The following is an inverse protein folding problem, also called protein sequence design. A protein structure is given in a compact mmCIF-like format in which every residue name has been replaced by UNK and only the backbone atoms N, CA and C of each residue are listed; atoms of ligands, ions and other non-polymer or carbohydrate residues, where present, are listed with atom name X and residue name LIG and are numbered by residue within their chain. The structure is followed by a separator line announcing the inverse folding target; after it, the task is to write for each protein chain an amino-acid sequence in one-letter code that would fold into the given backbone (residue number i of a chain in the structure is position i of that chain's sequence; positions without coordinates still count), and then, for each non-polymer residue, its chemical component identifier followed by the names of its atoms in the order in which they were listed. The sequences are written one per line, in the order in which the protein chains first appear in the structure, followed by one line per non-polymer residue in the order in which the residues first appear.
data_IF_843877684892
#
_entry.id   IF_843877684892
#
_cell.length_a   1.000
_cell.length_b   1.000
_cell.length_c   1.000
_cell.angle_alpha   90.00
_cell.angle_beta   90.00
_cell.angle_gamma   90.00
#
_symmetry.space_group_name_H-M   'P 1'
#
loop_
_entity.id
_entity.type
_entity.pdbx_description
1 polymer ?
#
# COMPACT_ATOMS: atom_id res chain seq x y z
N UNK A 1 -9.71 -4.40 -22.06
CA UNK A 1 -10.61 -5.67 -22.28
C UNK A 1 -11.60 -5.16 -23.32
N UNK A 2 -12.65 -4.42 -22.70
CA UNK A 2 -13.93 -3.92 -23.75
C UNK A 2 -13.36 -3.62 -25.69
N UNK A 3 -12.69 -3.05 -25.27
CA UNK A 3 -12.16 -2.20 -27.00
C UNK A 3 -11.24 -3.67 -27.55
N UNK A 4 -10.37 -4.10 -27.00
CA UNK A 4 -9.57 -5.41 -27.55
C UNK A 4 -10.62 -6.49 -27.73
N UNK A 5 -11.47 -6.89 -27.12
CA UNK A 5 -12.53 -7.50 -27.15
C UNK A 5 -13.33 -7.50 -28.57
N UNK A 6 -13.39 -6.02 -28.77
CA UNK A 6 -14.42 -5.77 -30.43
C UNK A 6 -13.14 -5.99 -31.58
N UNK A 7 -12.03 -5.72 -31.63
CA UNK A 7 -10.78 -5.80 -32.33
C UNK A 7 -10.64 -7.47 -32.42
N UNK A 8 -10.17 -8.36 -31.36
CA UNK A 8 -10.78 -10.11 -31.87
C UNK A 8 -12.00 -10.56 -32.74
N UNK A 9 -13.11 -9.83 -31.85
CA UNK A 9 -14.16 -10.32 -32.61
C UNK A 9 -14.60 -9.92 -34.13
N UNK A 10 -13.50 -8.48 -34.37
CA UNK A 10 -13.26 -8.38 -35.87
C UNK A 10 -12.50 -9.01 -36.77
N UNK A 11 -11.23 -9.69 -36.03
CA UNK A 11 -10.49 -10.14 -36.68
C UNK A 11 -10.62 -11.58 -37.05
N UNK A 12 -11.46 -11.79 -35.75
CA UNK A 12 -12.29 -13.58 -35.86
C UNK A 12 -13.02 -13.34 -36.91
N UNK A 13 -14.16 -12.50 -37.66
CA UNK A 13 -14.85 -12.32 -38.32
C UNK A 13 -14.29 -12.79 -39.59
N UNK A 14 -12.88 -11.76 -40.17
CA UNK A 14 -12.05 -11.63 -40.99
C UNK A 14 -11.52 -12.92 -41.27
N UNK A 15 -11.72 -14.51 -40.85
CA UNK A 15 -11.33 -15.72 -40.78
C UNK A 15 -10.25 -15.74 -40.49
N UNK A 16 -9.37 -15.07 -39.40
CA UNK A 16 -7.86 -15.23 -39.17
C UNK A 16 -8.04 -16.41 -38.12
N UNK A 17 -7.21 -17.00 -37.72
CA UNK A 17 -7.11 -18.26 -36.69
C UNK A 17 -6.96 -17.44 -35.16
N UNK A 18 -7.35 -18.05 -34.56
CA UNK A 18 -7.69 -17.39 -32.64
C UNK A 18 -6.25 -17.66 -32.51
N UNK A 19 -5.17 -18.91 -33.15
CA UNK A 19 -4.00 -18.74 -32.66
C UNK A 19 -2.95 -17.77 -32.98
N UNK A 20 -3.33 -17.73 -34.24
CA UNK A 20 -2.57 -15.85 -34.99
C UNK A 20 -2.95 -14.70 -33.79
N UNK A 21 -4.41 -14.33 -33.90
CA UNK A 21 -5.00 -13.46 -32.95
C UNK A 21 -4.18 -12.93 -31.52
N UNK A 22 -3.78 -14.69 -31.09
CA UNK A 22 -3.40 -14.78 -29.70
C UNK A 22 -2.01 -14.78 -29.51
N UNK A 23 -1.05 -14.54 -30.77
CA UNK A 23 0.25 -14.41 -30.86
C UNK A 23 0.74 -13.64 -31.04
N UNK A 24 -0.37 -12.72 -31.96
CA UNK A 24 -0.01 -10.96 -32.05
C UNK A 24 0.11 -10.79 -30.74
N UNK A 25 -1.52 -10.35 -30.32
CA UNK A 25 -1.54 -9.40 -29.16
C UNK A 25 -0.45 -10.11 -27.98
N UNK A 26 0.24 -11.65 -27.86
CA UNK A 26 1.24 -11.92 -26.80
C UNK A 26 2.34 -10.67 -27.11
N UNK A 27 3.08 -10.61 -28.69
CA UNK A 27 3.86 -10.00 -28.79
C UNK A 27 4.01 -8.57 -28.91
N UNK A 28 2.25 -7.88 -28.68
CA UNK A 28 2.20 -6.70 -28.69
C UNK A 28 2.06 -6.18 -27.19
N UNK A 29 1.79 -7.37 -25.89
CA UNK A 29 1.82 -7.08 -24.63
C UNK A 29 4.07 -7.30 -24.01
N UNK A 30 4.42 -8.00 -24.81
CA UNK A 30 5.76 -7.76 -24.09
C UNK A 30 6.52 -6.81 -25.28
N UNK A 31 6.30 -6.66 -26.59
CA UNK A 31 6.99 -5.41 -27.11
C UNK A 31 6.24 -4.28 -26.15
N UNK A 32 5.35 -3.66 -25.92
CA UNK A 32 4.82 -2.59 -24.76
C UNK A 32 5.70 -2.45 -23.34
N UNK A 33 5.23 -4.21 -22.69
CA UNK A 33 6.06 -4.38 -22.01
C UNK A 33 7.49 -4.31 -21.64
N UNK A 34 8.30 -3.94 -22.48
CA UNK A 34 9.90 -4.43 -22.59
C UNK A 34 9.81 -2.72 -22.65
N UNK A 35 9.63 -2.28 -23.74
CA UNK A 35 9.30 -0.25 -23.93
C UNK A 35 9.15 0.13 -22.16
N UNK A 36 8.17 0.05 -21.41
CA UNK A 36 7.89 0.39 -20.43
C UNK A 36 8.70 0.09 -19.64
N UNK A 37 9.46 -0.92 -19.62
CA UNK A 37 10.41 -1.16 -18.40
C UNK A 37 11.60 -0.39 -18.70
N UNK A 38 11.98 -0.55 -20.04
CA UNK A 38 13.27 0.59 -19.82
C UNK A 38 12.77 1.82 -19.76
N UNK A 39 11.68 2.72 -20.10
CA UNK A 39 11.60 4.20 -19.58
C UNK A 39 11.16 4.22 -17.94
N UNK A 40 10.82 3.51 -17.61
CA UNK A 40 10.29 2.56 -15.91
C UNK A 40 11.87 2.97 -15.28
N UNK A 41 12.46 2.14 -15.87
CA UNK A 41 13.81 1.80 -15.07
C UNK A 41 14.72 3.15 -14.83
N UNK A 42 14.55 4.16 -16.36
CA UNK A 42 15.40 5.81 -16.78
C UNK A 42 14.85 6.48 -15.56
N UNK A 43 13.64 6.16 -15.60
CA UNK A 43 12.60 7.83 -14.62
C UNK A 43 12.91 6.97 -13.77
N UNK A 44 12.58 6.04 -13.03
CA UNK A 44 12.98 5.53 -11.51
C UNK A 44 14.65 5.68 -11.21
N UNK A 45 15.36 5.19 -12.14
CA UNK A 45 17.03 5.85 -11.57
C UNK A 45 17.28 7.38 -11.63
N UNK A 46 17.11 8.41 -12.49
CA UNK A 46 16.64 9.34 -12.39
C UNK A 46 15.98 10.32 -11.42
N UNK A 47 14.81 9.95 -10.67
CA UNK A 47 13.96 9.92 -9.79
C UNK A 47 14.55 9.72 -7.96
N UNK A 48 15.18 8.42 -8.15
CA UNK A 48 15.98 8.08 -6.95
C UNK A 48 17.24 9.46 -6.52
N UNK A 49 18.08 9.62 -7.84
CA UNK A 49 18.91 10.83 -7.51
C UNK A 49 18.36 12.09 -6.89
N UNK A 50 17.35 12.31 -7.87
CA UNK A 50 16.33 13.23 -7.40
C UNK A 50 16.29 13.50 -5.51
N UNK A 51 15.09 12.33 -5.32
CA UNK A 51 14.93 12.21 -3.39
C UNK A 51 16.06 12.17 -3.10
N UNK A 52 17.18 11.43 -3.22
CA UNK A 52 18.36 11.56 -2.34
C UNK A 52 18.76 13.14 -2.17
N UNK A 53 19.44 14.05 -3.48
CA UNK A 53 19.16 15.54 -3.38
C UNK A 53 18.68 16.38 -2.41
N UNK A 54 17.07 16.12 -3.13
CA UNK A 54 15.97 16.52 -2.28
C UNK A 54 16.30 16.07 -0.41
N UNK A 55 16.65 15.27 0.14
CA UNK A 55 16.93 14.69 1.37
C UNK A 55 18.07 15.45 1.84
N UNK A 56 18.91 15.06 1.37
CA UNK A 56 20.41 16.05 1.64
C UNK A 56 20.18 17.58 1.90
N UNK A 57 19.83 18.09 1.01
CA UNK A 57 19.34 19.53 1.13
C UNK A 57 18.33 19.63 2.19
N UNK A 58 17.44 19.19 2.20
CA UNK A 58 16.48 19.79 3.64
C UNK A 58 17.50 18.87 5.09
N UNK A 59 18.14 18.06 5.18
CA UNK A 59 18.64 18.13 6.18
C UNK A 59 20.25 18.48 6.77
N UNK A 60 20.20 19.74 5.50
CA UNK A 60 21.78 20.84 5.19
C UNK A 60 23.27 20.14 5.29
N UNK A 61 23.07 19.00 4.88
CA UNK A 61 24.16 17.93 4.99
C UNK A 61 24.88 17.69 3.76
N UNK A 62 26.28 18.86 3.29
CA UNK A 62 26.87 19.12 2.58
C UNK A 62 27.80 17.78 2.00
N UNK A 63 26.85 17.01 1.58
CA UNK A 63 27.39 15.59 1.27
C UNK A 63 27.06 15.00 -0.41
N UNK A 64 28.68 15.08 -1.13
CA UNK A 64 28.03 14.82 -2.76
C UNK A 64 27.05 13.31 -2.81
N UNK A 65 25.86 13.48 -3.64
CA UNK A 65 25.18 12.25 -3.25
C UNK A 65 25.45 11.40 -4.79
N UNK A 66 26.65 10.42 -4.60
CA UNK A 66 26.67 9.90 -5.89
C UNK A 66 26.00 8.95 -6.59
N UNK A 67 25.88 8.97 -7.62
CA UNK A 67 25.29 7.71 -8.39
C UNK A 67 25.04 6.39 -7.90
N UNK A 68 24.77 5.42 -7.34
CA UNK A 68 24.99 4.38 -7.18
C UNK A 68 24.12 3.18 -7.76
N UNK A 69 24.19 3.07 -8.75
CA UNK A 69 23.71 2.30 -9.37
C UNK A 69 23.86 0.74 -9.73
N UNK A 70 23.42 0.05 -8.37
CA UNK A 70 23.59 -1.20 -8.00
C UNK A 70 22.72 -2.36 -9.96
N UNK A 71 23.64 -3.13 -9.97
CA UNK A 71 22.77 -3.96 -11.18
C UNK A 71 22.33 -5.19 -10.55
N UNK A 72 22.63 -5.76 -9.42
CA UNK A 72 21.64 -6.36 -8.81
C UNK A 72 20.07 -5.75 -8.17
N UNK A 73 19.83 -5.02 -8.21
CA UNK A 73 18.79 -4.29 -8.17
C UNK A 73 17.90 -3.88 -9.43
N UNK A 74 18.56 -3.96 -10.19
CA UNK A 74 17.98 -3.72 -11.85
C UNK A 74 17.84 -5.44 -12.29
N UNK A 75 18.32 -6.01 -11.81
CA UNK A 75 18.41 -7.70 -12.32
C UNK A 75 16.96 -8.08 -11.41
N UNK A 76 17.07 -7.90 -10.05
CA UNK A 76 15.49 -8.00 -9.36
C UNK A 76 14.56 -7.37 -9.54
N UNK A 77 14.52 -6.12 -10.24
CA UNK A 77 13.65 -5.42 -10.65
C UNK A 77 13.09 -6.32 -12.11
N UNK A 78 13.63 -6.08 -12.81
CA UNK A 78 13.92 -6.82 -14.15
C UNK A 78 12.90 -8.30 -14.39
N UNK A 79 13.44 -8.83 -13.32
CA UNK A 79 13.24 -10.38 -13.17
C UNK A 79 11.27 -9.99 -12.63
N UNK A 80 11.34 -9.35 -11.52
CA UNK A 80 9.80 -8.95 -11.31
C UNK A 80 8.84 -8.46 -12.37
N UNK A 81 9.00 -7.55 -12.80
CA UNK A 81 8.58 -6.98 -14.33
C UNK A 81 8.05 -8.29 -15.20
N UNK A 82 9.26 -8.57 -15.58
CA UNK A 82 9.03 -10.05 -16.66
C UNK A 82 7.87 -10.84 -15.97
N UNK A 83 8.29 -11.12 -14.99
CA UNK A 83 7.32 -12.07 -14.01
C UNK A 83 5.54 -11.69 -14.48
N UNK A 84 5.36 -10.35 -14.03
CA UNK A 84 4.10 -9.90 -14.16
C UNK A 84 3.83 -9.52 -15.63
N UNK A 85 4.87 -9.35 -16.37
CA UNK A 85 4.29 -9.18 -18.16
C UNK A 85 4.44 -10.49 -18.46
N UNK A 86 5.03 -11.74 -18.26
CA UNK A 86 4.37 -13.20 -18.82
C UNK A 86 3.17 -13.68 -18.11
N UNK A 87 2.95 -12.83 -17.03
CA UNK A 87 1.26 -13.44 -16.66
C UNK A 87 -0.02 -12.55 -16.78
N UNK A 88 0.21 -11.42 -17.09
CA UNK A 88 -0.50 -10.14 -18.28
C UNK A 88 -0.93 -10.94 -19.36
N UNK A 89 0.80 -11.24 -20.10
CA UNK A 89 0.09 -11.82 -21.54
C UNK A 89 -0.76 -13.04 -21.57
N UNK A 90 0.00 -13.92 -20.47
CA UNK A 90 -0.71 -15.35 -20.84
C UNK A 90 -2.09 -14.65 -20.10
N UNK A 91 -2.61 -14.03 -19.34
CA UNK A 91 -4.08 -13.70 -19.37
C UNK A 91 -4.63 -13.09 -20.20
N UNK A 92 -3.96 -12.68 -20.98
CA UNK A 92 -3.89 -11.71 -22.15
C UNK A 92 -4.92 -12.83 -23.22
N UNK A 93 -3.92 -13.68 -23.67
CA UNK A 93 -4.04 -15.01 -24.38
C UNK A 93 -4.95 -16.07 -23.89
N UNK A 94 -5.27 -16.27 -22.89
CA UNK A 94 -6.12 -16.98 -22.38
C UNK A 94 -7.31 -16.14 -22.38
N UNK A 95 -7.83 -15.25 -22.34
CA UNK A 95 -8.92 -14.54 -22.49
C UNK A 95 -9.56 -14.92 -24.08
N UNK A 96 -8.63 -14.78 -24.85
CA UNK A 96 -8.87 -14.83 -26.54
C UNK A 96 -9.52 -16.34 -26.64
N UNK A 97 -8.61 -17.38 -26.26
CA UNK A 97 -8.85 -18.78 -26.35
C UNK A 97 -10.43 -18.83 -25.79
N UNK A 98 -10.92 -18.62 -24.59
CA UNK A 98 -11.83 -19.07 -23.71
C UNK A 98 -13.44 -18.04 -24.01
N UNK A 99 -13.50 -16.94 -24.49
CA UNK A 99 -14.21 -16.07 -25.21
C UNK A 99 -14.86 -16.48 -26.79
N UNK A 100 -14.99 -17.60 -27.09
CA UNK A 100 -15.55 -17.88 -28.71
C UNK A 100 -16.80 -17.74 -28.32
N UNK A 101 -17.40 -16.76 -28.80
CA UNK A 101 -18.77 -16.34 -29.90
C UNK A 101 -20.45 -17.21 -28.44
N UNK A 102 -20.12 -18.33 -27.80
CA UNK A 102 -20.94 -18.36 -26.69
C UNK A 102 -21.81 -17.62 -25.66
N UNK A 103 -20.87 -16.67 -25.26
CA UNK A 103 -21.08 -15.45 -24.57
C UNK A 103 -21.51 -14.11 -24.79
N UNK A 104 -20.99 -13.66 -26.13
CA UNK A 104 -21.31 -12.24 -26.46
C UNK A 104 -22.71 -11.77 -26.99
N UNK A 105 -23.62 -12.91 -27.18
CA UNK A 105 -24.83 -12.49 -27.10
C UNK A 105 -25.76 -12.90 -25.32
N UNK A 106 -24.71 -13.27 -24.62
CA UNK A 106 -25.87 -13.35 -23.42
C UNK A 106 -24.82 -12.22 -22.52
N UNK A 107 -23.89 -11.81 -22.48
CA UNK A 107 -23.05 -11.06 -21.54
C UNK A 107 -24.20 -10.11 -21.75
N UNK A 108 -24.90 -9.08 -22.56
CA UNK A 108 -25.74 -8.11 -22.17
C UNK A 108 -26.95 -8.05 -21.61
N UNK A 109 -27.27 -9.62 -21.36
CA UNK A 109 -28.34 -9.82 -20.68
C UNK A 109 -28.24 -10.47 -19.62
N UNK A 110 -27.21 -11.63 -19.15
CA UNK A 110 -26.78 -11.47 -18.04
C UNK A 110 -25.95 -11.00 -17.30
N UNK A 111 -27.29 -9.69 -16.70
CA UNK A 111 -27.70 -9.04 -15.23
C UNK A 111 -26.26 -9.52 -14.26
N UNK A 112 -24.77 -8.68 -14.04
CA UNK A 112 -24.01 -9.96 -13.04
C UNK A 112 -24.44 -10.85 -11.79
N UNK A 113 -24.92 -12.10 -12.13
CA UNK A 113 -25.30 -12.83 -11.17
C UNK A 113 -24.44 -12.47 -9.87
N UNK A 114 -25.26 -12.61 -8.85
CA UNK A 114 -24.97 -12.20 -7.50
C UNK A 114 -24.71 -13.27 -7.40
N UNK A 115 -23.30 -13.34 -6.04
CA UNK A 115 -22.73 -14.75 -6.12
C UNK A 115 -23.38 -15.08 -5.10
N UNK A 116 -23.82 -16.37 -4.87
CA UNK A 116 -24.38 -17.43 -4.22
C UNK A 116 -23.52 -17.12 -2.84
N UNK A 117 -24.26 -16.56 -1.91
CA UNK A 117 -22.47 -16.47 -0.79
C UNK A 117 -22.24 -14.88 -0.36
N UNK A 118 -23.26 -14.14 -0.98
CA UNK A 118 -22.26 -12.64 -0.82
C UNK A 118 -22.74 -11.72 0.98
N UNK A 119 -24.21 -12.68 1.41
CA UNK A 119 -24.21 -12.36 2.72
C UNK A 119 -23.27 -12.81 3.78
N UNK A 120 -22.71 -14.21 3.98
CA UNK A 120 -21.27 -14.75 4.58
C UNK A 120 -20.26 -13.46 4.35
N UNK A 121 -19.71 -13.54 3.41
CA UNK A 121 -18.71 -12.43 2.77
C UNK A 121 -18.81 -10.90 3.34
N UNK A 122 -20.21 -10.64 3.61
CA UNK A 122 -20.52 -9.70 4.22
C UNK A 122 -20.23 -9.15 5.45
N UNK A 123 -20.41 -10.28 6.21
CA UNK A 123 -20.02 -10.66 7.63
C UNK A 123 -18.77 -10.86 8.04
N UNK A 124 -18.48 -11.86 7.05
CA UNK A 124 -16.63 -11.72 7.19
C UNK A 124 -15.96 -10.97 6.77
N UNK A 125 -16.50 -9.60 6.00
CA UNK A 125 -15.74 -8.32 5.35
C UNK A 125 -15.41 -7.33 7.13
N UNK A 126 -16.56 -7.36 7.77
CA UNK A 126 -16.97 -6.56 9.13
C UNK A 126 -16.15 -7.50 9.68
N UNK A 127 -15.77 -8.65 10.44
CA UNK A 127 -15.16 -9.07 11.18
C UNK A 127 -13.46 -9.41 11.18
N UNK A 128 -13.46 -9.46 9.48
CA UNK A 128 -12.06 -9.69 9.41
C UNK A 128 -11.37 -8.24 9.66
N UNK A 129 -12.29 -6.89 8.97
CA UNK A 129 -11.51 -5.48 9.33
C UNK A 129 -11.89 -5.22 11.11
N UNK A 130 -12.90 -5.50 11.23
CA UNK A 130 -12.44 -5.65 13.14
C UNK A 130 -11.71 -6.13 14.16
N UNK A 131 -11.34 -7.33 13.44
CA UNK A 131 -9.94 -8.06 13.89
C UNK A 131 -8.52 -7.50 13.59
N UNK A 132 -8.13 -6.89 12.61
CA UNK A 132 -7.28 -6.04 11.93
C UNK A 132 -7.35 -4.81 12.73
N UNK A 133 -8.31 -4.53 13.33
CA UNK A 133 -8.17 -2.92 13.69
C UNK A 133 -8.13 -3.21 15.65
N UNK A 134 -8.52 -3.90 16.19
CA UNK A 134 -8.55 -4.75 17.13
C UNK A 134 -7.13 -4.87 17.17
N UNK A 135 -6.59 -5.77 16.62
CA UNK A 135 -4.82 -6.26 16.94
C UNK A 135 -4.07 -5.64 16.38
N UNK A 136 -4.29 -4.34 15.76
CA UNK A 136 -3.59 -3.33 15.37
C UNK A 136 -3.52 -2.17 16.59
N UNK A 137 -4.87 -2.12 16.96
CA UNK A 137 -4.68 -1.45 18.78
C UNK A 137 -4.54 -1.65 19.54
N UNK A 138 -4.34 -3.37 20.07
CA UNK A 138 -3.75 -3.37 21.24
C UNK A 138 -2.09 -4.28 20.57
N UNK A 139 -1.39 -4.14 19.48
CA UNK A 139 -0.52 -4.55 19.23
C UNK A 139 0.81 -4.86 20.11
N UNK A 140 1.03 -3.86 21.05
CA UNK A 140 1.97 -3.61 21.98
C UNK A 140 1.58 -5.13 23.24
N UNK A 141 0.40 -5.30 23.74
CA UNK A 141 -0.09 -5.85 24.43
C UNK A 141 0.17 -7.46 23.23
N UNK A 142 -0.45 -7.70 22.29
CA UNK A 142 -0.51 -8.72 22.08
C UNK A 142 0.41 -9.54 21.58
N UNK A 143 1.65 -8.68 21.16
CA UNK A 143 2.98 -9.10 20.87
C UNK A 143 3.79 -9.72 22.17
N UNK A 144 3.43 -8.96 23.33
CA UNK A 144 3.97 -9.35 24.34
C UNK A 144 2.93 -10.79 25.06
N UNK A 145 1.59 -10.86 24.98
CA UNK A 145 1.70 -11.90 24.85
C UNK A 145 1.40 -13.39 24.57
N UNK A 146 2.35 -13.09 22.99
CA UNK A 146 2.76 -13.70 22.01
C UNK A 146 4.07 -14.68 22.49
N UNK A 147 4.82 -13.53 22.84
CA UNK A 147 6.31 -13.79 23.00
C UNK A 147 6.67 -14.90 23.85
N UNK A 148 6.64 -15.89 22.74
CA UNK A 148 7.47 -17.32 23.58
C UNK A 148 9.12 -16.26 23.18
N UNK A 149 9.72 -16.94 24.14
CA UNK A 149 11.68 -16.41 24.25
C UNK A 149 12.44 -16.68 23.00
N UNK A 150 11.76 -17.18 21.97
CA UNK A 150 12.95 -17.16 21.30
C UNK A 150 12.44 -16.72 19.81
N UNK A 151 11.14 -15.98 19.25
CA UNK A 151 11.07 -15.56 18.22
C UNK A 151 10.70 -14.39 17.91
N UNK A 152 11.17 -13.49 16.95
CA UNK A 152 10.70 -12.24 16.51
C UNK A 152 9.20 -11.85 16.17
N UNK A 153 8.13 -10.93 16.81
CA UNK A 153 6.77 -11.42 16.52
C UNK A 153 6.56 -10.66 14.61
N UNK A 154 7.08 -11.24 14.02
CA UNK A 154 6.94 -10.41 12.64
C UNK A 154 5.81 -11.16 11.84
N UNK A 155 5.42 -12.09 12.99
CA UNK A 155 4.03 -12.96 12.06
C UNK A 155 2.75 -11.87 12.49
N UNK A 156 2.78 -11.36 13.80
CA UNK A 156 1.71 -10.37 13.46
C UNK A 156 1.32 -8.94 12.58
N UNK A 157 2.28 -8.14 12.49
CA UNK A 157 2.06 -7.17 11.13
C UNK A 157 1.67 -7.71 9.64
N UNK A 158 1.73 -9.18 9.36
CA UNK A 158 1.36 -9.96 8.22
C UNK A 158 0.33 -9.91 8.79
N UNK A 159 -0.56 -11.11 9.65
CA UNK A 159 -1.43 -11.14 10.09
C UNK A 159 -2.47 -9.81 10.22
N UNK A 160 -2.30 -8.78 9.98
CA UNK A 160 -3.19 -7.64 10.48
C UNK A 160 -3.06 -7.49 8.86
N UNK A 161 -2.25 -7.23 7.97
CA UNK A 161 -2.12 -6.93 6.85
C UNK A 161 -3.27 -7.76 5.92
N UNK A 162 -2.83 -8.80 6.06
CA UNK A 162 -3.84 -9.68 5.39
C UNK A 162 -5.28 -10.01 5.68
N UNK A 163 -5.55 -9.38 6.89
CA UNK A 163 -6.93 -9.21 7.55
C UNK A 163 -7.50 -8.21 6.57
N UNK A 164 -6.69 -6.82 6.96
CA UNK A 164 -7.44 -5.29 6.23
C UNK A 164 -7.73 -5.72 4.54
N UNK A 165 -6.47 -6.56 4.07
CA UNK A 165 -6.70 -6.63 2.40
C UNK A 165 -7.88 -7.27 2.38
N UNK A 166 -8.06 -8.53 3.07
CA UNK A 166 -8.95 -9.04 2.52
C UNK A 166 -10.32 -8.81 3.02
N UNK A 167 -10.44 -8.16 3.95
CA UNK A 167 -11.50 -7.33 4.80
C UNK A 167 -11.72 -6.54 3.61
N UNK A 168 -11.09 -5.69 3.49
CA UNK A 168 -11.44 -4.09 2.20
C UNK A 168 -12.18 -4.75 0.81
N UNK A 169 -11.06 -5.91 0.66
CA UNK A 169 -11.82 -6.47 -0.81
C UNK A 169 -13.47 -7.23 -0.60
N UNK A 170 -13.71 -7.58 0.51
CA UNK A 170 -14.95 -8.43 0.72
C UNK A 170 -16.09 -7.17 1.51
N UNK A 171 -15.44 -6.05 1.85
CA UNK A 171 -16.28 -5.11 1.93
C UNK A 171 -17.03 -4.30 0.68
N UNK A 172 -15.93 -4.09 -0.23
CA UNK A 172 -16.76 -3.92 -1.49
C UNK A 172 -17.18 -4.14 -2.45
N UNK A 173 -16.77 -5.75 -2.48
CA UNK A 173 -17.48 -7.08 -2.99
C UNK A 173 -18.90 -7.47 -2.14
N UNK A 174 -19.42 -7.19 -1.28
CA UNK A 174 -20.20 -7.98 -0.42
C UNK A 174 -21.00 -7.25 0.21
N UNK A 175 -20.32 -6.27 1.61
CA UNK A 175 -21.04 -5.94 2.20
C UNK A 175 -21.90 -4.19 2.06
N UNK A 176 -20.88 -3.79 0.95
CA UNK A 176 -21.47 -2.49 -0.02
C UNK A 176 -23.05 -2.54 -0.80
N UNK A 177 -22.38 -3.92 -1.34
CA UNK A 177 -23.67 -4.42 -2.21
C UNK A 177 -24.63 -5.02 -1.64
N UNK A 178 -24.81 -4.89 -0.46
CA UNK A 178 -26.00 -6.05 0.38
C UNK A 178 -26.78 -4.38 1.08
N UNK A 179 -25.63 -3.77 1.68
CA UNK A 179 -26.41 -1.75 2.23
C UNK A 179 -27.25 -1.44 1.54
N UNK A 180 -27.10 -1.41 -0.10
CA UNK A 180 -27.52 -0.58 -0.98
C UNK A 180 -28.52 -1.15 -1.37
N UNK A 181 -28.56 -2.83 -1.09
CA UNK A 181 -29.78 -3.55 -1.46
C UNK A 181 -31.08 -3.52 -0.17
N UNK A 182 -30.43 -3.21 1.28
CA UNK A 182 -31.29 -2.95 2.34
C UNK A 182 -32.19 -1.82 1.67
N UNK A 183 -31.20 -0.38 1.64
CA UNK A 183 -31.49 0.41 1.35
C UNK A 183 -32.91 0.44 0.30
N UNK A 184 -32.29 -0.10 -0.99
CA UNK A 184 -33.55 -0.68 -2.13
C UNK A 184 -35.06 -0.99 -1.55
N UNK A 185 -34.28 -1.50 -0.49
CA UNK A 185 -35.73 -2.39 0.25
C UNK A 185 -36.43 -1.99 0.94
N UNK A 186 -35.75 -0.76 1.33
CA UNK A 186 -36.59 0.14 2.36
C UNK A 186 -37.54 1.52 1.60
N UNK A 187 -39.07 1.11 1.51
CA UNK A 187 -40.06 2.11 0.78
C UNK A 187 -40.07 3.45 0.68
N UNK A 188 -39.31 3.87 2.29
CA UNK A 188 -39.48 5.25 3.03
C UNK A 188 -38.29 5.96 2.24
N UNK A 189 -36.99 5.52 2.22
CA UNK A 189 -36.13 5.68 1.41
C UNK A 189 -35.68 5.83 -0.34
N UNK A 190 -36.61 4.24 -0.69
CA UNK A 190 -36.84 4.35 -2.15
C UNK A 190 -37.37 5.36 -3.17
N UNK A 191 -38.68 5.69 -2.25
CA UNK A 191 -39.57 6.33 -3.20
C UNK A 191 -39.61 8.29 -2.81
N UNK A 192 -38.53 8.54 -2.14
CA UNK A 192 -38.03 9.34 -1.66
C UNK A 192 -37.60 10.27 -2.99
N UNK A 193 -37.79 11.05 -3.62
CA UNK A 193 -37.45 11.79 -4.64
C UNK A 193 -36.67 11.21 -5.99
N UNK A 194 -35.55 11.47 -6.49
CA UNK A 194 -34.74 10.75 -7.43
C UNK A 194 -34.20 9.25 -6.50
N UNK A 195 -34.08 9.11 -5.45
CA UNK A 195 -33.36 7.92 -4.79
C UNK A 195 -33.34 6.69 -5.41
N UNK A 196 -34.80 6.50 -6.11
CA UNK A 196 -34.86 4.75 -7.03
C UNK A 196 -34.09 4.70 -8.07
N UNK A 197 -33.65 6.21 -9.19
CA UNK A 197 -32.69 6.34 -9.93
C UNK A 197 -31.56 6.04 -9.63
N UNK A 198 -30.90 6.80 -8.34
CA UNK A 198 -29.86 7.08 -7.73
C UNK A 198 -29.88 5.92 -6.95
N UNK A 199 -30.14 4.84 -6.23
CA UNK A 199 -29.85 3.93 -5.77
C UNK A 199 -30.00 2.60 -6.65
N UNK A 200 -30.47 2.83 -7.88
CA UNK A 200 -30.34 1.23 -8.75
C UNK A 200 -29.07 1.25 -9.62
N UNK A 201 -28.69 3.07 -9.93
CA UNK A 201 -27.50 3.22 -10.58
C UNK A 201 -26.30 3.08 -9.72
N UNK A 202 -26.38 3.47 -8.65
CA UNK A 202 -25.14 3.36 -7.89
C UNK A 202 -24.55 1.49 -7.57
N UNK A 203 -25.46 1.05 -6.99
CA UNK A 203 -26.21 -0.94 -7.34
C UNK A 203 -25.40 -1.26 -8.31
N UNK A 204 -25.88 -0.77 -9.36
CA UNK A 204 -25.25 -1.50 -10.75
C UNK A 204 -23.77 -1.05 -11.12
N UNK A 205 -23.27 0.26 -11.04
CA UNK A 205 -21.63 0.83 -11.00
C UNK A 205 -20.81 0.18 -9.91
N UNK A 206 -21.27 -0.37 -8.61
CA UNK A 206 -20.78 -0.87 -7.43
C UNK A 206 -20.40 -2.27 -7.43
N UNK A 207 -21.28 -2.52 -8.01
CA UNK A 207 -21.53 -4.18 -8.47
C UNK A 207 -20.29 -4.41 -9.17
N UNK A 208 -20.56 -3.59 -10.83
CA UNK A 208 -19.43 -3.77 -11.74
C UNK A 208 -18.34 -3.39 -11.89
N UNK A 209 -17.78 -2.35 -10.79
CA UNK A 209 -16.63 -2.42 -10.48
C UNK A 209 -16.21 -2.25 -9.11
N UNK A 210 -16.83 -3.37 -8.09
CA UNK A 210 -16.72 -3.59 -7.01
C UNK A 210 -15.25 -3.78 -6.48
N UNK A 211 -14.15 -4.54 -7.46
CA UNK A 211 -12.95 -5.35 -7.63
C UNK A 211 -11.99 -3.83 -7.51
N UNK A 212 -12.14 -2.51 -8.54
CA UNK A 212 -11.44 -1.33 -9.09
C UNK A 212 -11.57 -0.33 -7.73
N UNK A 213 -13.20 -0.49 -6.70
CA UNK A 213 -13.38 0.39 -5.94
C UNK A 213 -12.32 -0.16 -4.44
N UNK A 214 -11.86 -1.43 -4.47
CA UNK A 214 -11.04 -1.87 -3.71
C UNK A 214 -10.15 -1.85 -3.71
N UNK A 215 -9.59 -1.91 -4.92
CA UNK A 215 -7.83 -1.39 -5.17
C UNK A 215 -7.52 0.18 -5.16
N UNK A 216 -8.57 0.84 -5.18
CA UNK A 216 -8.61 2.61 -4.60
C UNK A 216 -8.37 2.74 -3.38
N UNK A 217 -9.32 1.46 -2.51
CA UNK A 217 -8.97 2.32 -1.07
C UNK A 217 -7.91 1.75 -0.55
N UNK A 218 -7.35 0.44 -1.06
CA UNK A 218 -5.90 -0.04 -0.74
C UNK A 218 -5.01 0.68 -0.78
N UNK A 219 -4.97 1.33 -1.74
CA UNK A 219 -4.27 2.06 -2.73
C UNK A 219 -3.88 3.66 -1.82
N UNK A 220 -5.25 4.02 -1.26
CA UNK A 220 -5.24 5.21 -0.63
C UNK A 220 -5.05 4.81 1.24
N UNK A 221 -5.10 3.44 1.53
CA UNK A 221 -4.66 3.34 2.96
C UNK A 221 -3.10 3.08 2.82
N UNK A 222 -2.56 2.12 1.60
CA UNK A 222 -0.71 2.48 1.87
C UNK A 222 -0.36 3.92 1.77
N UNK A 223 -0.94 4.70 0.99
CA UNK A 223 -0.43 5.98 0.57
C UNK A 223 -0.37 6.58 2.27
N UNK A 224 -1.50 6.83 3.42
CA UNK A 224 -1.74 6.96 4.05
C UNK A 224 -1.30 6.36 5.28
N UNK A 225 -1.02 4.73 5.01
CA UNK A 225 0.38 4.20 5.93
C UNK A 225 1.50 5.00 5.70
N UNK A 226 1.97 5.03 4.93
CA UNK A 226 3.74 5.91 4.51
C UNK A 226 3.90 6.61 5.24
N UNK A 227 2.84 7.84 5.14
CA UNK A 227 2.63 9.13 5.52
C UNK A 227 3.17 9.03 6.91
N UNK A 228 2.29 7.82 7.88
CA UNK A 228 1.86 8.02 9.13
C UNK A 228 3.13 6.91 9.52
N UNK A 229 3.78 6.38 8.89
CA UNK A 229 5.03 6.02 9.40
C UNK A 229 6.27 6.89 8.74
N UNK A 230 6.60 7.99 8.21
CA UNK A 230 7.04 8.97 8.20
C UNK A 230 6.97 10.08 9.86
N UNK A 231 5.51 10.46 9.94
CA UNK A 231 5.58 11.06 10.83
C UNK A 231 5.24 10.59 12.54
N UNK A 232 5.10 9.27 12.87
CA UNK A 232 5.51 8.47 13.77
C UNK A 232 6.79 8.83 13.88
N UNK A 233 7.52 7.90 13.25
CA UNK A 233 9.01 7.85 12.78
C UNK A 233 9.53 9.31 13.30
N UNK A 234 9.33 10.23 12.77
CA UNK A 234 9.68 11.64 13.47
C UNK A 234 9.41 12.33 15.07
N UNK A 235 8.20 11.92 15.32
CA UNK A 235 8.08 12.01 17.08
C UNK A 235 8.81 10.98 17.56
N UNK A 236 8.47 9.71 17.35
CA UNK A 236 9.65 8.50 17.97
C UNK A 236 11.05 8.96 18.24
N UNK A 237 11.70 9.46 16.69
CA UNK A 237 13.22 10.05 17.60
C UNK A 237 13.13 11.19 18.00
N UNK A 238 12.15 11.42 17.92
CA UNK A 238 12.24 12.56 19.44
C UNK A 238 12.15 12.74 20.79
N UNK A 239 11.43 11.60 20.87
CA UNK A 239 11.33 11.19 22.30
C UNK A 239 12.32 10.38 22.46
N UNK A 240 13.23 9.36 21.89
CA UNK A 240 14.11 8.31 21.98
C UNK A 240 15.67 9.32 22.04
N UNK A 241 15.87 10.80 21.32
CA UNK A 241 16.91 11.31 21.49
C UNK A 241 16.73 12.00 23.01
N UNK A 242 15.51 12.56 23.56
CA UNK A 242 15.12 13.32 24.95
C UNK A 242 15.10 12.04 25.76
N UNK A 243 15.12 11.03 25.80
CA UNK A 243 15.24 9.92 26.63
C UNK A 243 16.80 9.48 26.69
N UNK A 244 17.97 9.20 25.64
CA UNK A 244 19.33 8.81 25.62
C UNK A 244 20.01 10.36 26.01
N UNK A 245 19.82 11.29 25.97
CA UNK A 245 20.44 12.70 25.97
C UNK A 245 19.68 13.69 26.46
N UNK A 246 18.92 13.19 28.02
CA UNK A 246 17.78 14.22 28.93
C UNK A 246 18.67 15.18 29.32
N UNK A 247 19.94 15.19 29.46
CA UNK A 247 20.47 16.47 29.47
C UNK A 247 21.24 17.44 28.58
N UNK A 248 21.20 18.73 28.62
CA UNK A 248 21.61 19.45 27.56
C UNK A 248 23.11 19.54 27.33
N UNK A 249 24.02 19.04 27.92
CA UNK A 249 25.27 18.74 28.22
C UNK A 249 25.66 17.69 28.74
N UNK A 250 26.48 16.71 27.82
CA UNK A 250 26.68 15.76 28.50
C UNK A 250 28.54 15.40 27.35
N UNK A 251 29.73 14.96 28.36
CA UNK A 251 30.92 14.99 28.28
C UNK A 251 31.48 13.61 28.72
N UNK A 252 31.94 12.60 27.68
CA UNK A 252 32.54 11.68 28.11
C UNK A 252 33.77 12.05 28.75
N UNK A 253 34.20 11.31 29.86
CA UNK A 253 35.76 11.64 31.12
C UNK A 253 37.03 10.92 30.26
N UNK A 254 37.60 11.76 29.74
CA UNK A 254 39.07 11.34 29.12
C UNK A 254 40.18 11.47 30.23
N UNK A 255 40.28 12.47 30.86
CA UNK A 255 41.74 12.88 31.79
C UNK A 255 41.21 13.53 32.61
N UNK A 256 41.74 12.95 34.20
CA UNK A 256 41.39 14.42 35.69
C UNK A 256 41.94 15.82 35.42
N UNK A 257 42.78 16.35 34.44
CA UNK A 257 42.87 17.50 34.60
C UNK A 257 42.35 18.26 34.16
N UNK A 258 41.56 17.74 32.74
CA UNK A 258 40.25 18.43 31.80
C UNK A 258 38.94 18.86 33.02
N UNK A 259 38.62 17.31 33.73
CA UNK A 259 37.71 17.50 34.50
C UNK A 259 37.15 18.97 35.37
N UNK A 260 38.68 18.92 36.28
CA UNK A 260 38.76 19.84 37.17
C UNK A 260 38.40 21.77 36.28
N UNK A 261 39.05 21.73 34.81
CA UNK A 261 38.63 23.23 34.50
C UNK A 261 37.67 22.96 33.81
N UNK A 262 36.57 22.37 33.74
CA UNK A 262 34.99 21.95 32.96
C UNK A 262 34.52 22.34 34.40
N UNK A 263 34.45 21.75 35.83
CA UNK A 263 33.88 22.28 36.86
C UNK A 263 34.19 23.42 36.76
N UNK A 264 35.45 24.07 37.00
CA UNK A 264 35.65 24.97 37.48
C UNK A 264 34.78 26.27 36.55
N UNK A 265 34.62 25.90 34.93
CA UNK A 265 34.26 26.71 34.33
C UNK A 265 32.50 27.04 34.58
N UNK A 266 32.04 25.59 34.66
CA UNK A 266 30.53 25.70 35.16
C UNK A 266 30.05 26.35 36.35
N UNK A 267 30.97 26.40 37.55
CA UNK A 267 30.63 26.91 38.97
C UNK A 267 30.83 28.65 38.66
N UNK A 268 32.05 28.82 37.78
CA UNK A 268 31.86 30.38 37.46
C UNK A 268 30.66 30.77 36.55
N UNK A 269 29.90 29.81 36.10
CA UNK A 269 29.21 30.38 35.42
C UNK A 269 27.08 29.91 36.06
N UNK A 270 27.23 29.14 36.24
CA UNK A 270 26.53 29.01 37.56
C UNK A 270 26.24 30.14 38.14
N UNK A 271 26.97 30.83 38.49
CA UNK A 271 26.99 32.46 39.49
C UNK A 271 26.41 33.22 38.29
N UNK A 272 26.19 33.20 36.96
CA UNK A 272 25.81 34.37 35.97
C UNK A 272 24.50 34.05 35.81
N UNK A 273 24.23 32.66 35.72
CA UNK A 273 22.73 32.22 35.65
C UNK A 273 22.37 31.31 36.52
N UNK A 274 21.41 31.89 36.38
CA UNK A 274 20.39 31.78 37.45
C UNK A 274 19.46 30.69 36.48
N UNK A 275 20.03 29.26 36.90
CA UNK A 275 19.32 28.29 36.26
C UNK A 275 19.17 27.00 37.41
N UNK A 276 18.64 26.74 38.09
CA UNK A 276 17.92 26.37 39.12
C UNK A 276 17.96 24.56 38.54
N UNK A 277 19.09 23.98 38.26
CA UNK A 277 19.30 22.56 37.51
C UNK A 277 20.00 21.64 38.31
N UNK A 278 18.61 21.06 38.83
CA UNK A 278 18.81 19.95 40.51
C UNK A 278 19.76 18.73 39.41
N UNK A 279 20.73 18.79 39.60
CA UNK A 279 21.71 17.88 39.79
C UNK A 279 21.02 16.31 40.34
N UNK A 280 21.02 15.47 39.07
CA UNK A 280 21.37 14.18 39.87
C UNK A 280 22.48 13.40 39.33
N UNK A 281 23.32 13.04 39.84
CA UNK A 281 24.53 12.46 39.18
C UNK A 281 24.27 11.09 39.85
N UNK A 282 24.29 10.38 38.37
CA UNK A 282 24.31 8.49 38.80
C UNK A 282 25.48 8.15 37.91
N UNK A 283 26.39 7.47 39.35
CA UNK A 283 27.64 7.05 38.94
C UNK A 283 27.01 5.45 38.38
#
# INVERSE_FOLDING_TARGET
MRKRKKEVELYSLLGITKKQISTMLFWETIIMGGVALVIGVLIGSLGSKLALELLTSLMKLNVPVYFEFSIKSLIDTSVLFLAILLYTAWKSSRVIYQFSLIEMFEADHKGESIPRGARLFAYMSIILLGIGYVLAFYFHEFVKFVKRPMEDPVYVPVIILIAIVLGTYFLFSSYTVIVLKKMRSKKNILYNGMNILNISQLLYRVKGNAKLLAIIALLSVVALTALSTVVSGYFGGQLEAKSEAPYSFSYKKQEDAIEKHIQTVFEENKKKIQLSVTLKLKW
#
